data_IF_992828503493
#
_entry.id   IF_992828503493
#
_cell.length_a   1.000
_cell.length_b   1.000
_cell.length_c   1.000
_cell.angle_alpha   90.00
_cell.angle_beta   90.00
_cell.angle_gamma   90.00
#
_symmetry.space_group_name_H-M   'P 1'
#
loop_
_entity.id
_entity.type
_entity.pdbx_description
1 polymer ?
#
# COMPACT_ATOMS: atom_id res chain seq x y z
N UNK A 1 -9.19 8.03 -30.25
CA UNK A 1 -9.38 9.06 -29.98
C UNK A 1 -7.79 8.71 -29.41
N UNK A 2 -7.07 9.61 -30.15
CA UNK A 2 -5.22 9.27 -28.94
C UNK A 2 -5.35 10.60 -27.95
N UNK A 3 -5.17 9.67 -26.59
CA UNK A 3 -4.76 10.28 -25.86
C UNK A 3 -3.59 10.82 -25.21
N UNK A 4 -3.09 11.75 -25.46
CA UNK A 4 -1.72 12.91 -24.71
C UNK A 4 -1.93 13.45 -23.59
N UNK A 5 -1.15 12.70 -22.60
CA UNK A 5 -1.02 12.73 -21.42
C UNK A 5 -0.42 14.23 -21.16
N UNK A 6 -1.19 15.07 -19.77
CA UNK A 6 -0.31 16.04 -19.35
C UNK A 6 0.86 15.81 -18.67
N UNK A 7 0.99 14.68 -18.05
CA UNK A 7 2.45 14.70 -17.46
C UNK A 7 2.80 13.04 -17.94
N UNK A 8 4.13 12.64 -18.38
CA UNK A 8 4.68 11.26 -18.48
C UNK A 8 4.96 10.80 -17.31
N UNK A 9 4.46 9.23 -17.25
CA UNK A 9 4.97 8.38 -16.50
C UNK A 9 6.87 8.40 -16.44
N UNK A 10 7.48 8.76 -17.06
CA UNK A 10 8.82 8.51 -17.79
C UNK A 10 8.99 7.07 -17.94
N UNK A 11 7.57 6.22 -18.55
CA UNK A 11 8.07 5.16 -19.39
C UNK A 11 7.00 4.76 -20.13
N UNK A 12 7.36 4.30 -21.43
CA UNK A 12 7.01 5.03 -22.36
C UNK A 12 5.78 3.12 -22.58
N UNK A 13 5.36 2.44 -21.87
CA UNK A 13 5.07 1.06 -21.89
C UNK A 13 3.49 1.57 -20.65
N UNK A 14 3.76 2.29 -19.65
CA UNK A 14 3.04 2.97 -18.73
C UNK A 14 2.44 3.94 -19.36
N UNK A 15 2.78 5.19 -20.10
CA UNK A 15 2.00 6.20 -20.73
C UNK A 15 1.20 5.19 -21.60
N UNK A 16 1.26 4.35 -22.56
CA UNK A 16 0.60 3.64 -23.30
C UNK A 16 -0.47 3.15 -22.43
N UNK A 17 -0.43 2.42 -21.35
CA UNK A 17 -1.51 1.83 -20.31
C UNK A 17 -2.38 3.23 -20.01
N UNK A 18 -1.73 3.83 -19.63
CA UNK A 18 -2.61 5.53 -18.73
C UNK A 18 -3.50 5.82 -20.16
N UNK A 19 -2.36 6.00 -21.45
CA UNK A 19 -3.63 6.74 -22.12
C UNK A 19 -4.36 5.94 -22.42
N UNK A 20 -4.84 4.73 -22.54
CA UNK A 20 -5.51 3.47 -23.02
C UNK A 20 -6.70 4.16 -22.19
N UNK A 21 -6.46 3.61 -20.62
CA UNK A 21 -7.32 3.46 -19.33
C UNK A 21 -8.16 5.32 -19.94
N UNK A 22 -7.37 6.08 -19.69
CA UNK A 22 -8.34 7.34 -20.00
C UNK A 22 -9.25 7.33 -21.39
N UNK A 23 -8.68 7.01 -22.69
CA UNK A 23 -8.98 6.57 -23.51
C UNK A 23 -10.28 5.83 -23.57
N UNK A 24 -10.80 4.83 -22.65
CA UNK A 24 -11.91 3.90 -22.25
C UNK A 24 -12.94 5.00 -21.44
N UNK A 25 -12.24 5.39 -20.27
CA UNK A 25 -13.30 5.99 -19.48
C UNK A 25 -13.66 7.37 -19.94
N UNK A 26 -12.43 8.03 -20.78
CA UNK A 26 -13.57 9.19 -21.50
C UNK A 26 -14.92 9.19 -22.24
N UNK A 27 -14.35 7.86 -22.88
CA UNK A 27 -15.48 7.11 -23.98
C UNK A 27 -16.81 7.02 -22.82
N UNK A 28 -16.84 6.15 -22.14
CA UNK A 28 -17.87 5.70 -21.43
C UNK A 28 -18.45 6.25 -20.75
N UNK A 29 -17.74 7.11 -19.99
CA UNK A 29 -18.38 8.21 -18.81
C UNK A 29 -17.75 9.81 -19.42
N UNK A 30 -18.54 10.25 -20.55
CA UNK A 30 -18.06 11.61 -20.86
C UNK A 30 -18.54 12.68 -20.02
N UNK A 31 -17.52 13.49 -19.54
CA UNK A 31 -17.30 14.96 -18.69
C UNK A 31 -17.53 13.79 -17.66
N UNK A 32 -17.77 12.97 -17.11
CA UNK A 32 -17.80 12.68 -15.77
C UNK A 32 -16.53 12.73 -15.05
N UNK A 33 -15.76 12.27 -15.24
CA UNK A 33 -14.25 12.14 -14.84
C UNK A 33 -13.33 13.39 -14.36
N UNK A 34 -13.28 13.95 -13.11
CA UNK A 34 -11.97 14.68 -13.18
C UNK A 34 -11.01 14.67 -13.64
N UNK A 35 -10.13 13.85 -13.31
CA UNK A 35 -8.97 13.62 -12.78
C UNK A 35 -8.57 12.03 -12.88
N UNK A 36 -7.07 12.21 -13.67
CA UNK A 36 -6.38 10.74 -13.39
C UNK A 36 -5.20 10.70 -12.93
N UNK A 37 -4.74 10.46 -11.42
CA UNK A 37 -4.18 10.44 -10.91
C UNK A 37 -3.20 9.15 -10.66
N UNK A 38 -1.54 9.10 -10.53
CA UNK A 38 -0.86 8.27 -10.59
C UNK A 38 -0.57 7.81 -8.81
N UNK A 39 -0.24 7.13 -8.41
CA UNK A 39 0.43 6.71 -6.97
C UNK A 39 1.34 5.82 -6.94
N UNK A 40 1.75 5.79 -5.80
CA UNK A 40 2.81 4.55 -5.46
C UNK A 40 3.94 5.26 -6.42
N UNK A 41 4.67 4.24 -6.91
CA UNK A 41 6.31 3.57 -7.26
C UNK A 41 6.63 4.59 -8.95
N UNK A 42 5.59 4.95 -9.53
CA UNK A 42 5.15 5.80 -10.74
C UNK A 42 5.25 6.77 -10.54
N UNK A 43 3.97 7.40 -9.48
CA UNK A 43 4.02 8.74 -9.36
C UNK A 43 5.59 9.53 -8.29
N UNK A 44 6.01 8.77 -7.81
CA UNK A 44 7.56 9.16 -7.35
C UNK A 44 8.58 9.35 -8.09
N UNK A 45 8.90 8.23 -9.50
CA UNK A 45 9.66 8.14 -10.69
C UNK A 45 10.48 6.70 -9.93
N UNK A 46 10.20 6.66 -8.66
CA UNK A 46 10.97 5.39 -7.97
C UNK A 46 10.44 3.81 -8.33
N UNK A 47 9.52 3.63 -9.37
CA UNK A 47 9.25 2.19 -10.25
C UNK A 47 10.69 2.04 -10.46
N UNK A 48 10.32 0.30 -10.22
CA UNK A 48 11.29 -0.34 -10.57
C UNK A 48 10.85 -1.85 -11.64
N UNK A 49 11.40 -2.54 -12.44
CA UNK A 49 11.25 -3.60 -12.83
C UNK A 49 9.89 -4.35 -11.60
N UNK A 50 8.89 -4.63 -12.34
CA UNK A 50 8.05 -5.22 -11.37
C UNK A 50 6.98 -4.58 -10.76
N UNK A 51 7.21 -3.59 -10.80
CA UNK A 51 6.67 -2.61 -9.78
C UNK A 51 5.26 -2.38 -10.79
N UNK A 52 3.92 -2.33 -10.22
CA UNK A 52 2.47 -2.17 -10.36
C UNK A 52 2.06 -0.72 -10.74
N UNK A 53 1.37 -0.50 -11.97
CA UNK A 53 0.59 0.99 -12.26
C UNK A 53 -0.33 0.97 -11.32
N UNK A 54 0.12 2.25 -10.08
CA UNK A 54 -1.13 2.42 -9.40
C UNK A 54 -1.66 4.23 -10.30
N UNK A 55 -3.20 3.66 -10.77
CA UNK A 55 -3.73 4.81 -11.02
C UNK A 55 -5.48 5.24 -10.19
N UNK A 56 -5.63 6.33 -10.15
CA UNK A 56 -6.40 6.98 -9.19
C UNK A 56 -7.54 7.38 -9.90
N UNK A 57 -8.79 7.10 -10.58
CA UNK A 57 -9.36 7.58 -11.54
C UNK A 57 -10.55 8.65 -10.51
N UNK A 58 -11.03 9.81 -10.84
CA UNK A 58 -11.47 10.56 -9.67
C UNK A 58 -12.96 11.36 -10.37
N UNK A 59 -13.95 10.92 -10.00
CA UNK A 59 -15.21 11.34 -11.02
C UNK A 59 -15.32 12.77 -9.82
N UNK A 60 -16.17 13.53 -11.17
CA UNK A 60 -16.57 14.54 -10.61
C UNK A 60 -17.88 14.27 -9.46
N UNK A 61 -17.85 14.97 -8.52
CA UNK A 61 -19.13 15.32 -7.31
C UNK A 61 -19.36 14.05 -6.81
N UNK A 62 -20.70 13.32 -6.69
CA UNK A 62 -21.06 11.87 -6.79
C UNK A 62 -21.17 11.51 -7.89
N UNK A 63 -21.32 10.16 -7.66
CA UNK A 63 -21.49 8.95 -8.73
C UNK A 63 -22.95 9.32 -8.73
N UNK A 64 -23.71 9.51 -10.49
CA UNK A 64 -24.89 9.57 -10.52
C UNK A 64 -26.18 8.62 -9.59
N UNK A 65 -25.89 7.36 -9.95
CA UNK A 65 -25.96 6.33 -9.01
C UNK A 65 -25.25 5.34 -9.05
N UNK A 66 -25.37 4.22 -7.86
CA UNK A 66 -24.70 2.97 -7.53
C UNK A 66 -24.32 2.47 -8.88
N UNK A 67 -24.72 2.38 -10.14
CA UNK A 67 -24.85 1.22 -11.27
C UNK A 67 -23.99 2.19 -11.99
N UNK A 68 -23.67 3.69 -12.00
CA UNK A 68 -22.07 4.48 -12.57
C UNK A 68 -20.92 3.74 -12.09
N UNK A 69 -21.39 4.11 -10.56
CA UNK A 69 -19.67 3.57 -9.82
C UNK A 69 -19.49 2.08 -10.14
N UNK A 70 -20.35 1.18 -9.88
CA UNK A 70 -20.39 -0.50 -10.60
C UNK A 70 -19.60 -0.62 -12.14
N UNK A 71 -20.39 0.26 -13.25
CA UNK A 71 -19.89 0.41 -14.51
C UNK A 71 -18.47 0.96 -14.43
N UNK A 72 -18.10 2.08 -13.56
CA UNK A 72 -17.09 2.33 -13.61
C UNK A 72 -15.81 1.27 -12.98
N UNK A 73 -15.95 1.09 -12.07
CA UNK A 73 -15.59 -0.24 -11.50
C UNK A 73 -15.27 -1.40 -12.34
N UNK A 74 -16.31 -1.98 -13.25
CA UNK A 74 -16.13 -3.19 -13.82
C UNK A 74 -14.97 -2.02 -15.21
N UNK A 75 -15.23 -1.45 -15.99
CA UNK A 75 -14.38 -0.95 -16.89
C UNK A 75 -12.87 -0.98 -15.68
N UNK A 76 -12.68 -0.33 -14.70
CA UNK A 76 -11.23 -0.45 -14.57
C UNK A 76 -11.15 -1.59 -14.48
N UNK A 77 -11.56 -2.60 -13.78
CA UNK A 77 -10.88 -4.19 -13.82
C UNK A 77 -10.95 -4.84 -15.27
N UNK A 78 -11.79 -4.50 -16.31
CA UNK A 78 -11.47 -4.39 -17.49
C UNK A 78 -10.17 -4.11 -18.07
N UNK A 79 -9.59 -2.97 -17.70
CA UNK A 79 -8.21 -2.84 -18.09
C UNK A 79 -7.23 -2.82 -17.82
N UNK A 80 -7.17 -3.62 -16.20
CA UNK A 80 -6.41 -4.37 -15.61
C UNK A 80 -6.28 -5.67 -16.57
N UNK A 81 -6.96 -6.55 -16.84
CA UNK A 81 -6.92 -7.52 -17.30
C UNK A 81 -6.16 -7.67 -18.26
N UNK A 82 -6.55 -6.31 -19.73
CA UNK A 82 -6.15 -6.18 -20.47
C UNK A 82 -4.78 -5.19 -20.62
N UNK A 83 -4.37 -4.74 -19.78
CA UNK A 83 -3.12 -4.13 -19.37
C UNK A 83 -1.78 -5.24 -19.39
N UNK A 84 -0.45 -4.74 -20.30
CA UNK A 84 0.56 -5.24 -20.23
C UNK A 84 1.24 -5.15 -19.03
N UNK A 85 1.02 -4.51 -18.00
CA UNK A 85 1.29 -4.35 -16.89
C UNK A 85 0.49 -4.70 -15.68
N UNK A 86 0.94 -4.67 -14.39
CA UNK A 86 -0.11 -4.87 -13.38
C UNK A 86 -1.15 -3.51 -12.93
N UNK A 87 -1.93 -3.21 -13.11
CA UNK A 87 -2.51 -2.27 -12.85
C UNK A 87 -3.36 -1.98 -12.07
N UNK A 88 -3.28 -1.17 -10.92
CA UNK A 88 -4.39 -1.58 -9.58
C UNK A 88 -5.25 0.41 -10.19
N UNK A 89 -6.41 0.15 -10.98
CA UNK A 89 -7.21 1.10 -11.15
C UNK A 89 -8.01 1.40 -9.88
N UNK A 90 -8.13 2.14 -9.09
CA UNK A 90 -9.26 2.61 -8.39
C UNK A 90 -10.02 3.74 -8.65
N UNK A 91 -11.34 3.71 -8.42
CA UNK A 91 -12.51 4.40 -9.06
C UNK A 91 -13.26 4.98 -8.02
N UNK A 92 -12.84 6.56 -7.68
CA UNK A 92 -13.39 7.14 -6.52
C UNK A 92 -14.42 8.48 -7.56
N UNK A 93 -15.02 9.07 -6.17
CA UNK A 93 -15.56 10.26 -6.73
C UNK A 93 -15.36 11.08 -5.63
N UNK A 94 -15.16 12.30 -6.26
CA UNK A 94 -14.86 13.81 -5.17
C UNK A 94 -15.58 13.47 -3.94
N UNK A 95 -17.09 13.31 -4.08
CA UNK A 95 -17.63 13.53 -2.50
C UNK A 95 -17.07 12.13 -1.72
N UNK A 96 -16.69 10.79 -2.60
CA UNK A 96 -16.32 9.95 -1.46
C UNK A 96 -14.94 10.65 -0.48
N UNK A 97 -14.39 10.78 -1.20
CA UNK A 97 -12.93 11.48 -1.11
C UNK A 97 -12.90 12.78 0.26
N UNK A 98 -13.98 13.78 0.35
CA UNK A 98 -14.33 14.15 1.54
C UNK A 98 -15.02 13.53 2.71
N UNK A 99 -15.11 12.20 2.48
CA UNK A 99 -16.05 11.05 3.87
C UNK A 99 -14.92 11.06 4.79
N UNK A 100 -15.14 10.49 5.94
CA UNK A 100 -14.12 10.11 7.16
C UNK A 100 -13.26 9.16 6.37
N UNK A 101 -14.27 7.83 5.88
CA UNK A 101 -13.63 6.44 5.91
C UNK A 101 -12.46 6.67 4.80
N UNK A 102 -12.45 7.59 3.79
CA UNK A 102 -11.89 7.83 2.63
C UNK A 102 -10.55 9.21 2.85
N UNK A 103 -10.27 9.32 4.20
CA UNK A 103 -9.20 10.12 4.35
C UNK A 103 -7.97 10.11 4.31
N UNK A 104 -7.30 8.48 4.61
CA UNK A 104 -6.27 7.91 4.19
C UNK A 104 -5.83 8.30 2.73
N UNK A 105 -7.10 8.06 1.75
CA UNK A 105 -6.85 7.74 0.09
C UNK A 105 -6.54 9.47 -0.17
N UNK A 106 -7.55 10.13 0.26
CA UNK A 106 -7.55 11.35 0.32
C UNK A 106 -6.22 11.72 0.41
N UNK A 107 -5.45 11.88 1.87
CA UNK A 107 -4.22 12.59 1.98
C UNK A 107 -2.89 11.38 1.33
N UNK A 108 -3.07 10.48 0.76
CA UNK A 108 -2.42 9.85 0.21
C UNK A 108 -2.27 10.74 -1.59
N UNK A 109 -3.69 10.81 -2.00
CA UNK A 109 -3.89 11.43 -3.01
C UNK A 109 -3.11 13.02 -3.13
N UNK A 110 -3.25 13.52 -2.27
CA UNK A 110 -2.78 15.16 -1.72
C UNK A 110 -1.21 15.27 -1.53
N UNK A 111 -0.69 14.37 -1.06
CA UNK A 111 0.91 14.23 -0.79
C UNK A 111 1.60 13.49 -1.57
N UNK A 112 1.32 12.30 -2.48
CA UNK A 112 1.80 11.29 -2.94
C UNK A 112 1.36 11.23 -4.58
N UNK A 113 0.33 11.51 -5.10
CA UNK A 113 0.31 11.54 -6.28
C UNK A 113 0.31 12.24 -7.37
N UNK A 114 0.55 12.07 -8.68
CA UNK A 114 0.92 12.43 -9.83
C UNK A 114 -0.39 12.98 -10.52
N UNK A 115 -1.03 14.26 -10.71
CA UNK A 115 -1.81 14.03 -12.01
C UNK A 115 -1.57 13.70 -13.14
N UNK A 116 -1.95 13.24 -14.23
CA UNK A 116 -1.49 12.78 -15.31
C UNK A 116 -2.39 12.88 -16.60
N UNK A 117 -3.77 13.22 -16.70
CA UNK A 117 -4.40 13.72 -17.40
C UNK A 117 -5.72 13.97 -16.46
N UNK A 118 -6.42 15.24 -17.45
CA UNK A 118 -7.92 16.31 -16.71
C UNK A 118 -7.58 17.17 -15.18
N UNK A 119 -8.45 17.50 -14.89
CA UNK A 119 -8.33 18.23 -13.73
C UNK A 119 -7.21 18.11 -11.85
N UNK A 120 -6.95 18.63 -11.55
CA UNK A 120 -5.78 18.71 -10.41
C UNK A 120 -6.94 19.03 -9.06
N UNK A 121 -7.03 17.56 -8.75
CA UNK A 121 -8.28 17.44 -7.54
C UNK A 121 -7.29 17.53 -6.43
N UNK A 122 -6.06 17.51 -5.99
CA UNK A 122 -5.39 17.71 -4.69
C UNK A 122 -5.78 18.86 -3.89
N UNK A 123 -5.85 19.92 -4.87
CA UNK A 123 -6.05 21.26 -4.12
C UNK A 123 -7.12 21.48 -2.99
N UNK A 124 -8.42 20.38 -3.49
CA UNK A 124 -9.81 20.49 -2.63
C UNK A 124 -10.10 19.37 -1.72
N UNK A 125 -8.53 18.33 -1.82
CA UNK A 125 -8.99 17.56 -0.42
C UNK A 125 -8.63 18.13 0.88
N UNK A 126 -8.94 17.10 1.87
CA UNK A 126 -9.27 17.66 3.40
C UNK A 126 -7.74 17.75 3.92
N UNK A 127 -7.71 18.80 4.31
CA UNK A 127 -6.16 18.36 5.34
C UNK A 127 -6.75 17.57 6.15
N UNK A 128 -5.47 16.28 6.85
CA UNK A 128 -5.50 15.46 7.26
C UNK A 128 -4.68 15.90 8.79
N UNK A 129 -5.42 15.59 9.77
CA UNK A 129 -4.95 15.86 11.28
C UNK A 129 -4.41 15.22 11.43
N UNK A 130 -3.17 15.00 12.24
CA UNK A 130 -2.17 13.96 12.83
C UNK A 130 -2.08 12.98 13.11
N UNK A 131 -3.18 12.78 14.20
CA UNK A 131 -4.09 12.14 14.93
C UNK A 131 -4.38 10.95 13.93
N UNK A 132 -5.52 11.65 13.48
CA UNK A 132 -6.68 11.33 12.34
C UNK A 132 -5.35 10.67 11.27
N UNK A 133 -4.72 10.34 10.70
CA UNK A 133 -3.68 10.33 10.73
C UNK A 133 -2.86 8.78 10.92
N UNK A 134 -2.48 8.97 12.22
CA UNK A 134 -1.75 8.01 12.81
C UNK A 134 -3.30 6.77 13.21
N UNK A 135 -4.07 7.04 13.81
CA UNK A 135 -5.42 6.17 14.46
C UNK A 135 -5.70 5.32 12.84
N UNK A 136 -5.71 5.89 11.35
CA UNK A 136 -5.46 5.33 9.93
C UNK A 136 -4.63 4.62 9.65
N UNK A 137 -3.27 5.09 9.71
CA UNK A 137 -2.20 3.80 9.70
C UNK A 137 -1.86 3.15 10.51
N UNK A 138 -2.07 3.13 11.59
CA UNK A 138 -1.29 2.23 12.08
C UNK A 138 -2.02 0.66 12.49
N UNK A 139 -3.36 0.71 11.52
CA UNK A 139 -4.05 -0.78 11.46
C UNK A 139 -3.26 -1.02 10.73
N UNK A 140 -2.73 -0.68 9.80
CA UNK A 140 -2.35 -1.38 8.06
C UNK A 140 -1.15 -2.34 8.09
N UNK A 141 -0.18 -2.83 8.61
CA UNK A 141 0.59 -3.94 8.61
C UNK A 141 -0.44 -4.90 8.98
N UNK A 142 -1.34 -4.88 9.95
CA UNK A 142 -2.14 -5.90 10.35
C UNK A 142 -2.75 -6.60 9.14
N UNK A 143 -3.39 -6.32 7.66
CA UNK A 143 -3.50 -6.52 6.60
C UNK A 143 -2.34 -7.31 6.16
N UNK A 144 -0.96 -7.06 5.89
CA UNK A 144 0.11 -7.88 5.51
C UNK A 144 0.04 -9.27 6.58
N UNK A 145 -0.01 -9.14 8.04
CA UNK A 145 -0.10 -10.01 8.80
C UNK A 145 -1.25 -11.15 8.50
N UNK A 146 -2.32 -10.85 8.05
CA UNK A 146 -3.07 -11.40 7.75
C UNK A 146 -2.95 -12.53 6.29
N UNK A 147 -2.37 -11.94 5.39
CA UNK A 147 -1.85 -12.57 3.90
C UNK A 147 -0.53 -13.04 4.33
N UNK A 148 -0.93 -14.99 4.07
CA UNK A 148 -1.56 -15.26 3.32
C UNK A 148 -2.90 -15.96 3.91
N UNK A 149 -3.63 -16.47 3.15
CA UNK A 149 -5.20 -17.03 3.49
C UNK A 149 -5.04 -18.36 4.64
N UNK A 150 -3.83 -18.57 4.56
CA UNK A 150 -2.92 -19.53 6.01
C UNK A 150 -3.31 -19.26 7.39
N UNK A 151 -3.31 -17.80 7.64
CA UNK A 151 -3.73 -17.27 8.97
C UNK A 151 -5.13 -17.60 8.63
N UNK A 152 -6.37 -18.60 8.38
CA UNK A 152 -7.17 -18.25 7.99
C UNK A 152 -8.49 -18.55 9.23
N UNK A 153 -8.34 -18.19 10.29
CA UNK A 153 -8.73 -17.99 11.33
C UNK A 153 -9.56 -16.59 11.55
N UNK A 154 -8.68 -15.59 10.98
CA UNK A 154 -8.89 -14.16 11.53
C UNK A 154 -8.66 -13.23 12.32
N UNK A 155 -8.08 -13.84 13.43
CA UNK A 155 -7.89 -13.51 14.70
C UNK A 155 -6.09 -13.69 14.55
N UNK A 156 -5.34 -12.47 14.69
CA UNK A 156 -4.09 -13.11 14.89
C UNK A 156 -3.47 -13.32 16.39
N UNK A 157 -2.93 -14.35 16.94
CA UNK A 157 -2.50 -14.69 18.41
C UNK A 157 -0.94 -14.17 18.50
N UNK A 158 -1.01 -13.52 19.74
CA UNK A 158 0.29 -13.08 19.87
C UNK A 158 1.04 -13.57 21.06
N UNK A 159 2.36 -13.98 21.22
CA UNK A 159 2.95 -13.34 19.96
C UNK A 159 2.61 -14.39 18.55
N UNK A 160 3.27 -13.71 17.62
CA UNK A 160 3.34 -14.06 16.45
C UNK A 160 3.74 -15.46 16.19
N UNK A 161 3.90 -16.35 15.44
CA UNK A 161 4.96 -17.44 14.50
C UNK A 161 5.04 -17.22 13.45
N UNK A 162 6.03 -17.87 13.06
CA UNK A 162 5.91 -18.29 11.53
C UNK A 162 5.14 -18.20 10.90
N UNK A 163 4.91 -17.89 9.48
CA UNK A 163 3.31 -18.01 8.64
C UNK A 163 3.01 -19.44 8.42
N UNK A 164 4.69 -20.35 7.84
CA UNK A 164 4.97 -21.88 7.36
C UNK A 164 6.51 -21.69 7.82
N UNK A 165 6.52 -22.28 9.23
CA UNK A 165 7.95 -22.74 10.14
C UNK A 165 8.75 -23.47 9.12
N UNK A 166 7.85 -24.69 8.39
CA UNK A 166 8.80 -25.43 7.85
C UNK A 166 9.71 -24.76 6.33
N UNK A 167 8.98 -23.90 5.28
CA UNK A 167 9.36 -23.07 4.57
C UNK A 167 10.70 -22.70 4.87
N UNK A 168 10.93 -22.02 3.43
CA UNK A 168 12.85 -21.86 3.27
C UNK A 168 12.61 -20.30 4.03
N UNK A 169 11.72 -19.73 3.58
CA UNK A 169 11.65 -18.15 3.97
C UNK A 169 10.42 -18.16 4.74
N UNK A 170 10.04 -19.22 5.37
CA UNK A 170 8.68 -18.92 6.61
C UNK A 170 7.66 -18.61 6.04
N UNK A 171 7.06 -18.60 4.81
CA UNK A 171 5.88 -18.26 4.08
C UNK A 171 6.14 -17.25 3.81
N UNK A 172 6.71 -15.82 4.14
CA UNK A 172 7.16 -15.09 3.18
C UNK A 172 7.45 -14.48 1.28
N UNK A 173 7.60 -15.55 0.70
CA UNK A 173 7.60 -16.20 -0.45
C UNK A 173 6.17 -16.72 -0.85
N UNK A 174 5.22 -16.37 -0.38
CA UNK A 174 3.80 -16.60 -1.05
C UNK A 174 3.14 -15.80 -1.60
N UNK A 175 3.93 -14.36 -1.50
CA UNK A 175 2.88 -13.57 -2.45
C UNK A 175 3.93 -13.61 -3.92
N UNK A 176 3.15 -14.35 -4.90
CA UNK A 176 3.60 -15.03 -6.58
C UNK A 176 3.49 -13.03 -7.22
N UNK A 177 4.14 -12.90 -7.95
CA UNK A 177 4.63 -11.58 -9.27
C UNK A 177 4.42 -12.62 -10.41
N UNK A 178 3.92 -12.10 -11.32
CA UNK A 178 4.47 -11.92 -12.61
C UNK A 178 5.76 -12.55 -13.31
N UNK A 179 5.70 -13.58 -13.97
CA UNK A 179 7.27 -13.98 -14.06
C UNK A 179 7.64 -13.39 -15.38
N UNK A 180 8.71 -13.51 -16.41
CA UNK A 180 9.09 -13.40 -17.42
C UNK A 180 8.32 -14.21 -18.48
N UNK A 181 8.19 -14.78 -18.20
CA UNK A 181 6.53 -16.08 -18.94
C UNK A 181 5.33 -15.71 -18.74
N UNK A 182 4.69 -14.73 -18.17
CA UNK A 182 4.00 -14.48 -17.20
C UNK A 182 3.17 -15.18 -16.22
N UNK A 183 3.78 -16.36 -16.52
CA UNK A 183 3.64 -17.32 -15.13
C UNK A 183 4.00 -16.88 -13.43
N UNK A 184 2.91 -16.89 -12.65
CA UNK A 184 3.24 -16.34 -11.23
C UNK A 184 4.44 -16.73 -11.00
N UNK A 185 5.12 -16.19 -10.10
CA UNK A 185 7.01 -16.89 -9.71
C UNK A 185 6.79 -16.35 -7.92
N UNK A 186 7.50 -17.26 -7.41
CA UNK A 186 7.62 -16.96 -5.51
C UNK A 186 8.64 -15.49 -5.89
N UNK A 187 8.19 -14.57 -4.56
CA UNK A 187 8.79 -13.19 -4.54
C UNK A 187 8.67 -12.49 -3.31
N UNK A 188 9.73 -11.95 -3.17
CA UNK A 188 9.85 -11.16 -1.51
C UNK A 188 9.00 -10.16 -1.40
N UNK A 189 8.09 -9.50 -2.41
CA UNK A 189 7.11 -8.48 -2.18
C UNK A 189 6.32 -8.29 -0.94
N UNK A 190 5.27 -10.13 -0.14
CA UNK A 190 5.29 -9.73 1.17
C UNK A 190 5.95 -9.29 1.95
N UNK A 191 7.64 -9.71 1.93
CA UNK A 191 8.77 -9.28 2.84
C UNK A 191 8.52 -7.78 2.67
N UNK A 192 8.64 -7.09 1.76
CA UNK A 192 8.54 -5.64 1.50
C UNK A 192 7.73 -5.32 1.93
N UNK A 193 6.41 -5.54 1.57
CA UNK A 193 5.36 -5.04 2.11
C UNK A 193 5.03 -4.79 3.71
N UNK A 194 5.50 -6.11 4.49
CA UNK A 194 5.58 -6.12 6.13
C UNK A 194 6.18 -5.26 6.44
N UNK A 195 7.42 -4.94 6.23
CA UNK A 195 8.54 -4.19 7.06
C UNK A 195 8.59 -2.96 6.62
N UNK A 196 8.08 -2.82 5.70
CA UNK A 196 7.58 -1.56 4.87
C UNK A 196 6.27 -0.52 5.77
N UNK A 197 4.79 -1.30 5.69
CA UNK A 197 3.91 -0.99 6.77
C UNK A 197 4.20 -0.80 8.31
N UNK A 198 5.33 -2.24 8.27
CA UNK A 198 5.15 -1.53 9.89
C UNK A 198 5.93 -0.66 10.35
N UNK A 199 7.31 -0.03 9.64
CA UNK A 199 8.20 0.65 9.55
C UNK A 199 7.09 2.10 9.41
N UNK A 200 6.36 2.36 8.40
CA UNK A 200 5.29 3.42 8.57
C UNK A 200 4.50 3.78 9.78
N UNK A 201 3.86 2.24 10.21
CA UNK A 201 2.99 2.56 11.26
C UNK A 201 4.21 3.07 12.45
N UNK A 202 5.07 2.60 12.34
CA UNK A 202 6.48 2.77 13.75
C UNK A 202 6.44 4.35 13.74
N UNK A 203 6.95 4.80 12.95
CA UNK A 203 6.98 6.16 12.56
C UNK A 203 5.55 7.20 13.04
N UNK A 204 4.85 6.52 12.26
CA UNK A 204 3.46 7.25 12.56
C UNK A 204 2.88 7.26 14.35
N UNK A 205 2.86 6.34 14.94
CA UNK A 205 3.16 6.00 16.28
C UNK A 205 3.76 7.24 17.00
N UNK A 206 5.66 7.00 16.68
CA UNK A 206 6.26 7.43 17.49
C UNK A 206 6.47 9.25 17.11
N UNK A 207 6.35 9.73 16.06
CA UNK A 207 6.53 10.94 15.47
C UNK A 207 5.31 12.00 15.07
N UNK A 208 4.20 10.91 14.43
CA UNK A 208 3.35 11.19 13.88
C UNK A 208 3.66 11.82 12.47
N UNK A 209 4.49 11.14 11.84
CA UNK A 209 5.12 11.69 10.15
C UNK A 209 4.43 10.75 9.11
N UNK A 210 3.73 11.20 7.92
CA UNK A 210 3.71 11.19 6.89
C UNK A 210 5.14 10.32 6.13
N UNK A 211 4.83 9.18 5.80
CA UNK A 211 5.55 8.40 5.07
C UNK A 211 4.61 8.39 3.61
N UNK A 212 5.58 9.23 2.83
CA UNK A 212 5.37 9.14 1.37
C UNK A 212 5.63 8.29 0.13
N UNK A 213 6.65 7.42 0.38
CA UNK A 213 6.98 6.52 -0.13
C UNK A 213 7.81 5.50 0.33
N UNK A 214 8.49 4.29 0.04
CA UNK A 214 9.14 3.41 0.46
C UNK A 214 10.67 4.24 0.73
N UNK A 215 10.96 4.73 -0.25
CA UNK A 215 12.57 5.64 0.49
C UNK A 215 12.13 6.30 0.77
N UNK A 216 11.32 7.03 1.53
CA UNK A 216 11.04 8.36 2.42
C UNK A 216 10.83 7.32 4.11
N UNK A 217 10.44 5.90 3.87
CA UNK A 217 10.16 4.98 4.81
C UNK A 217 11.55 5.14 5.63
N UNK A 218 12.63 4.38 5.03
CA UNK A 218 13.56 3.97 5.62
C UNK A 218 14.71 5.40 6.27
N UNK A 219 14.29 6.37 5.33
CA UNK A 219 15.21 7.39 5.66
C UNK A 219 14.61 8.15 7.01
N UNK A 220 13.48 8.26 6.95
CA UNK A 220 12.09 8.56 8.33
C UNK A 220 12.62 7.74 9.37
N UNK A 221 13.13 6.06 8.94
CA UNK A 221 12.74 5.62 10.10
C UNK A 221 13.95 5.72 10.98
N UNK A 222 15.57 5.86 10.04
CA UNK A 222 16.74 6.24 10.61
C UNK A 222 16.95 7.87 11.10
N UNK A 223 15.99 8.82 10.92
CA UNK A 223 15.57 10.07 11.17
C UNK A 223 15.05 10.18 12.88
N UNK A 224 13.81 9.03 12.88
CA UNK A 224 12.94 9.04 14.51
C UNK A 224 13.16 7.93 15.12
N UNK A 225 13.24 7.18 14.92
CA UNK A 225 13.63 5.95 15.81
C UNK A 225 15.23 5.16 15.80
N UNK A 226 16.00 5.11 14.65
CA UNK A 226 17.25 4.94 15.20
C UNK A 226 17.28 3.80 15.65
N UNK A 227 16.55 2.85 15.95
CA UNK A 227 16.65 1.27 16.50
C UNK A 227 17.56 0.20 16.23
N UNK A 228 17.39 -0.86 17.01
CA UNK A 228 18.25 -2.38 16.41
C UNK A 228 17.27 -2.90 15.59
N UNK A 229 16.45 -2.10 14.62
CA UNK A 229 15.40 -2.77 13.54
C UNK A 229 15.57 -2.09 12.28
N UNK A 230 16.20 -0.64 12.63
CA UNK A 230 17.14 -0.03 11.36
C UNK A 230 17.76 -0.58 10.27
N UNK A 231 18.49 -1.77 10.97
CA UNK A 231 19.20 -2.50 9.35
C UNK A 231 18.19 -3.81 8.76
N UNK A 232 17.50 -4.24 9.42
CA UNK A 232 16.33 -4.68 8.67
C UNK A 232 15.49 -4.10 7.55
N UNK A 233 15.26 -2.76 8.43
CA UNK A 233 14.41 -1.92 7.42
C UNK A 233 15.02 -1.40 6.51
N UNK A 234 16.30 -1.07 6.46
CA UNK A 234 17.38 -0.58 5.35
C UNK A 234 17.96 -2.23 4.79
N UNK A 235 18.30 -3.29 4.88
CA UNK A 235 18.09 -4.60 4.23
C UNK A 235 17.17 -4.95 3.42
N UNK A 236 16.14 -4.76 3.99
CA UNK A 236 14.59 -5.67 3.08
C UNK A 236 14.25 -4.33 2.07
N UNK A 237 14.89 -3.07 2.19
CA UNK A 237 14.91 -2.69 0.79
C UNK A 237 16.01 -2.52 -0.22
N UNK A 238 16.97 -2.53 0.86
CA UNK A 238 18.17 -2.53 -0.21
C UNK A 238 17.79 -3.88 -0.98
N UNK A 239 18.09 -4.65 -0.58
CA UNK A 239 18.28 -6.34 -0.87
C UNK A 239 16.98 -6.38 -1.62
N UNK A 240 15.73 -6.91 -1.17
CA UNK A 240 14.82 -7.28 -1.64
C UNK A 240 14.29 -6.78 -2.57
N UNK A 241 13.86 -5.19 -2.39
CA UNK A 241 13.38 -4.21 -3.46
C UNK A 241 14.79 -4.38 -4.49
N UNK A 242 15.62 -3.33 -4.48
CA UNK A 242 16.61 -2.34 -5.23
C UNK A 242 17.50 -3.47 -5.76
N UNK A 243 18.11 -4.45 -4.67
CA UNK A 243 19.09 -5.36 -5.85
C UNK A 243 18.07 -6.49 -6.54
N UNK A 244 17.53 -7.18 -6.04
CA UNK A 244 16.60 -8.30 -6.07
C UNK A 244 15.48 -8.17 -6.94
N UNK A 245 14.99 -7.39 -6.66
CA UNK A 245 13.79 -6.44 -7.86
C UNK A 245 12.57 -7.15 -7.60
N UNK A 246 11.95 -7.73 -6.03
CA UNK A 246 11.61 -8.31 -5.72
C UNK A 246 11.20 -9.75 -6.17
N UNK A 247 12.52 -10.55 -6.73
CA UNK A 247 12.78 -11.90 -7.31
C UNK A 247 13.30 -12.61 -5.81
N UNK A 248 13.06 -13.83 -5.94
CA UNK A 248 13.96 -14.76 -5.28
C UNK A 248 15.59 -15.28 -5.43
N UNK A 249 16.43 -14.64 -4.88
CA UNK A 249 17.92 -15.10 -4.91
C UNK A 249 18.38 -16.62 -5.45
N UNK A 250 18.92 -16.16 -6.68
CA UNK A 250 19.63 -18.16 -6.89
C UNK A 250 20.06 -18.66 -6.36
N UNK A 251 21.69 -17.97 -5.35
CA UNK A 251 23.02 -18.00 -5.35
C UNK A 251 22.86 -18.33 -3.71
N UNK A 252 22.89 -19.40 -3.34
CA UNK A 252 23.02 -19.69 -1.83
C UNK A 252 23.08 -19.22 -0.87
N UNK A 253 24.14 -17.72 -1.09
CA UNK A 253 24.66 -17.20 0.08
C UNK A 253 23.57 -15.78 0.18
N UNK A 254 22.94 -15.55 -0.81
CA UNK A 254 21.68 -14.40 -1.01
C UNK A 254 20.51 -14.88 0.18
N UNK A 255 20.26 -16.57 -0.85
CA UNK A 255 19.43 -17.03 -0.29
C UNK A 255 18.77 -17.35 1.10
N UNK A 256 20.27 -17.62 1.83
CA UNK A 256 20.55 -17.48 3.78
C UNK A 256 20.60 -15.87 3.85
N UNK A 257 20.64 -15.42 3.56
CA UNK A 257 20.48 -13.71 3.43
C UNK A 257 18.72 -13.62 3.42
N UNK A 258 18.67 -13.75 2.55
CA UNK A 258 16.64 -13.37 2.57
C UNK A 258 16.31 -14.41 3.82
N UNK A 259 16.65 -15.69 4.12
CA UNK A 259 16.64 -16.57 5.18
C UNK A 259 16.56 -16.06 6.56
N UNK A 260 17.66 -15.44 6.94
CA UNK A 260 18.04 -14.40 8.24
C UNK A 260 17.31 -13.01 8.07
N UNK A 261 16.92 -12.73 7.11
CA UNK A 261 15.86 -11.27 6.99
C UNK A 261 14.43 -11.72 7.61
N UNK A 262 14.28 -13.10 6.88
CA UNK A 262 12.41 -13.09 7.04
C UNK A 262 12.44 -13.67 8.72
N UNK A 263 13.23 -14.40 8.85
CA UNK A 263 13.82 -15.04 10.72
C UNK A 263 13.66 -13.55 11.19
N UNK A 264 14.53 -12.25 10.87
CA UNK A 264 14.11 -11.23 12.08
C UNK A 264 13.01 -10.38 11.64
N UNK A 265 12.10 -10.28 10.47
CA UNK A 265 10.71 -9.84 10.68
C UNK A 265 10.02 -10.29 11.40
N UNK A 266 9.94 -11.53 11.73
CA UNK A 266 8.98 -12.11 13.01
C UNK A 266 9.35 -11.67 14.24
N UNK A 267 10.63 -11.49 14.66
CA UNK A 267 10.81 -10.44 15.94
C UNK A 267 10.29 -9.24 15.72
N UNK A 268 10.13 -8.26 14.68
CA UNK A 268 10.06 -6.91 14.22
C UNK A 268 8.65 -7.08 13.94
N UNK A 269 7.56 -7.77 13.70
CA UNK A 269 6.11 -7.80 13.77
C UNK A 269 5.56 -7.78 15.19
N UNK A 270 6.55 -8.71 15.99
CA UNK A 270 6.00 -9.05 17.11
C UNK A 270 6.64 -7.70 18.29
N UNK A 271 7.44 -6.71 18.08
CA UNK A 271 8.11 -6.22 18.49
C UNK A 271 6.68 -4.74 18.44
N UNK A 272 6.29 -4.54 16.88
CA UNK A 272 5.23 -3.27 16.65
C UNK A 272 4.09 -3.97 17.48
N UNK A 273 3.82 -5.16 17.40
CA UNK A 273 2.33 -5.80 17.78
C UNK A 273 1.91 -5.23 19.28
N UNK A 274 3.49 -5.19 19.92
CA UNK A 274 3.56 -4.69 21.10
C UNK A 274 3.18 -3.15 21.49
N UNK A 275 3.67 -2.49 20.26
CA UNK A 275 3.48 -0.80 20.79
C UNK A 275 2.11 -0.60 20.19
N UNK A 276 1.56 -1.49 18.95
CA UNK A 276 0.16 -1.01 18.88
C UNK A 276 -0.55 -1.53 19.96
N UNK A 277 -0.95 -2.57 20.74
CA UNK A 277 -1.40 -2.97 21.69
C UNK A 277 -1.46 -1.87 22.71
N UNK A 278 -0.26 -1.51 23.20
CA UNK A 278 -0.11 -0.37 23.95
C UNK A 278 -1.21 0.88 23.35
N UNK A 279 -0.40 1.52 22.47
CA UNK A 279 -1.74 2.54 21.72
C UNK A 279 -3.00 2.30 21.73
N UNK A 280 -3.83 0.91 21.73
CA UNK A 280 -5.20 0.62 21.75
C UNK A 280 -5.20 0.79 23.29
N UNK A 281 -4.62 0.45 24.13
CA UNK A 281 -4.98 0.28 25.37
C UNK A 281 -5.09 1.53 25.84
N UNK A 282 -4.61 2.60 25.36
CA UNK A 282 -4.77 4.29 25.43
C UNK A 282 -5.62 4.82 24.96
N UNK A 283 -5.92 4.44 23.29
CA UNK A 283 -7.45 4.83 22.77
C UNK A 283 -8.82 4.39 23.33
N UNK A 284 -8.56 3.00 24.07
CA UNK A 284 -9.66 2.27 24.88
C UNK A 284 -10.12 3.15 26.29
N UNK A 285 -9.07 4.19 26.48
CA UNK A 285 -9.90 5.07 27.97
C UNK A 285 -9.82 6.36 27.46
N UNK A 286 -10.09 6.72 26.18
CA UNK A 286 -10.37 7.91 25.17
C UNK A 286 -11.71 8.18 25.61
N UNK A 287 -12.47 9.37 25.69
CA UNK A 287 -13.53 9.84 26.59
C UNK A 287 -14.06 10.12 24.59
N UNK A 288 -13.70 10.16 23.70
CA UNK A 288 -14.70 9.72 22.89
C UNK A 288 -14.84 8.66 21.95
N UNK A 289 -16.76 8.48 22.45
CA UNK A 289 -16.29 7.05 21.97
C UNK A 289 -16.13 6.20 20.88
N UNK A 290 -15.92 7.35 19.61
CA UNK A 290 -16.09 6.59 18.42
C UNK A 290 -14.08 5.76 18.66
N UNK A 291 -13.63 6.73 19.39
CA UNK A 291 -12.07 6.37 19.39
C UNK A 291 -12.11 5.16 20.44
N UNK A 292 -12.73 5.06 21.48
CA UNK A 292 -12.82 3.40 22.31
C UNK A 292 -13.64 2.47 21.74
N UNK A 293 -14.45 2.35 21.19
CA UNK A 293 -15.33 1.74 20.16
C UNK A 293 -14.06 1.12 19.05
N UNK A 294 -13.57 1.53 18.40
CA UNK A 294 -12.86 1.32 17.17
C UNK A 294 -11.70 0.81 17.92
N UNK A 295 -11.23 1.39 19.22
CA UNK A 295 -9.86 0.46 19.78
C UNK A 295 -10.05 -1.02 20.57
N UNK A 296 -11.14 -0.76 21.06
CA UNK A 296 -12.32 -1.77 21.63
C UNK A 296 -11.78 -3.51 20.56
N UNK A 297 -12.83 -3.15 18.98
CA UNK A 297 -12.59 -3.84 18.20
C UNK A 297 -11.60 -4.12 17.22
N UNK A 298 -10.70 -2.83 17.52
CA UNK A 298 -9.08 -3.56 17.56
C UNK A 298 -7.98 -4.74 18.29
N UNK A 299 -8.31 -4.24 19.59
CA UNK A 299 -7.71 -5.46 20.81
C UNK A 299 -8.58 -6.61 20.54
N UNK A 300 -9.75 -6.67 20.10
CA UNK A 300 -10.55 -7.98 19.72
C UNK A 300 -9.69 -8.91 18.29
N UNK A 301 -9.20 -8.20 17.81
CA UNK A 301 -8.41 -8.79 16.30
C UNK A 301 -7.06 -9.44 16.53
N UNK A 302 -6.47 -8.83 17.56
CA UNK A 302 -5.44 -10.01 18.23
C UNK A 302 -5.73 -10.40 19.68
N UNK A 303 -5.84 -11.44 19.40
CA UNK A 303 -5.66 -12.58 20.35
C UNK A 303 -4.55 -12.80 21.49
N UNK A 304 -4.45 -12.43 22.85
CA UNK A 304 -3.52 -12.65 23.40
C UNK A 304 -2.84 -14.06 24.50
#
# INVERSE_FOLDING_TARGET
>A
MTVELDESTGDAVADRVVSGVVGVFERAFPGRVHGYLLRGSYASGANIDGSDLDLCIVFQEEFADPAEAERARGAAASCAQLSSLPLEALVVSEAQLQRPDNLVLALQLRLTSRPVYGGDVRGKLPALETDTYVRSVVYTPLHSYLYPKQRAGGSLHYPLEHIDPEGEFFGFDQWRMPGPDGQDVPSTKLLVATVGWTATALIALTVGRYVRDKRACVALYRQHLDDDWLPLVADVHELCRDRWRYQLPEAGAERRQLRELCERTLGFQNHYLRRYREYQLAEAKSDDPERRELALHRLEQIQL
#
